data_IF_300471824633
#
_entry.id   IF_300471824633
#
_cell.length_a   1.000
_cell.length_b   1.000
_cell.length_c   1.000
_cell.angle_alpha   90.00
_cell.angle_beta   90.00
_cell.angle_gamma   90.00
#
_symmetry.space_group_name_H-M   'P 1'
#
loop_
_entity.id
_entity.type
_entity.pdbx_description
1 polymer ?
#
# COMPACT_ATOMS: atom_id res chain seq x y z
N UNK A 1 1.15 -11.22 -18.74
CA UNK A 1 1.15 -10.47 -17.98
C UNK A 1 1.82 -11.04 -16.64
N UNK A 2 2.81 -10.09 -15.99
CA UNK A 2 3.55 -10.60 -14.83
C UNK A 2 2.44 -10.50 -13.52
N UNK A 3 2.48 -11.29 -12.59
CA UNK A 3 2.01 -10.57 -11.19
C UNK A 3 2.93 -9.57 -10.73
N UNK A 4 1.88 -8.87 -9.60
CA UNK A 4 2.81 -7.79 -8.99
C UNK A 4 3.92 -8.47 -7.66
N UNK A 5 3.56 -10.24 -7.39
CA UNK A 5 4.70 -10.93 -6.95
C UNK A 5 5.82 -11.02 -7.83
N UNK A 6 5.81 -11.56 -9.08
CA UNK A 6 6.27 -11.68 -9.84
C UNK A 6 7.28 -10.54 -10.21
N UNK A 7 6.64 -9.08 -10.14
CA UNK A 7 7.77 -8.33 -10.17
C UNK A 7 8.62 -7.86 -9.56
N UNK A 8 8.06 -8.34 -8.10
CA UNK A 8 8.54 -7.93 -6.73
C UNK A 8 9.82 -8.76 -6.51
N UNK A 9 9.52 -10.41 -7.24
CA UNK A 9 10.91 -11.71 -7.31
C UNK A 9 11.96 -10.44 -8.08
N UNK A 10 12.06 -10.71 -9.11
CA UNK A 10 12.63 -9.62 -10.52
C UNK A 10 13.12 -9.26 -10.11
N UNK A 11 12.62 -7.76 -9.18
CA UNK A 11 13.38 -6.59 -8.80
C UNK A 11 14.39 -7.40 -7.26
N UNK A 12 13.69 -8.49 -6.62
CA UNK A 12 14.89 -9.28 -5.60
C UNK A 12 15.89 -9.99 -6.29
N UNK A 13 15.88 -10.36 -7.62
CA UNK A 13 16.61 -10.91 -7.98
C UNK A 13 17.95 -10.01 -9.39
N UNK A 14 17.25 -9.16 -9.19
CA UNK A 14 18.26 -8.16 -9.79
C UNK A 14 19.04 -7.47 -8.29
N UNK A 15 19.01 -8.04 -7.32
CA UNK A 15 19.59 -7.50 -6.08
C UNK A 15 18.90 -5.68 -5.73
N UNK A 16 17.85 -5.80 -5.88
CA UNK A 16 17.36 -4.29 -5.28
C UNK A 16 16.54 -4.38 -4.40
N UNK A 17 16.57 -3.91 -3.19
CA UNK A 17 15.48 -4.29 -2.05
C UNK A 17 14.60 -4.11 -2.54
N UNK A 18 13.46 -4.47 -1.76
CA UNK A 18 12.02 -4.34 -1.81
C UNK A 18 10.59 -4.38 -0.86
N UNK A 19 10.00 -3.74 -0.78
CA UNK A 19 8.97 -3.46 -0.42
C UNK A 19 7.51 -4.29 -0.55
N UNK A 20 6.89 -4.60 -0.04
CA UNK A 20 5.47 -5.43 -0.41
C UNK A 20 4.31 -4.63 0.03
N UNK A 21 3.61 -3.81 0.07
CA UNK A 21 2.15 -3.15 0.94
C UNK A 21 0.85 -3.94 0.50
N UNK A 22 0.36 -4.30 1.29
CA UNK A 22 -0.90 -4.90 1.26
C UNK A 22 -2.03 -4.78 2.00
N UNK A 23 -3.03 -4.51 1.42
CA UNK A 23 -4.39 -3.99 2.04
C UNK A 23 -4.74 -5.01 3.24
N UNK A 24 -4.68 -4.81 4.50
CA UNK A 24 -5.37 -5.87 5.38
C UNK A 24 -6.24 -5.99 5.79
N UNK A 25 -7.11 -4.93 5.57
CA UNK A 25 -8.65 -4.45 6.41
C UNK A 25 -9.19 -3.17 5.87
N UNK A 26 -10.51 -3.28 5.25
CA UNK A 26 -11.06 -2.27 4.76
C UNK A 26 -12.64 -1.90 5.48
N UNK A 27 -13.19 -0.58 5.40
CA UNK A 27 -14.34 -0.36 6.03
C UNK A 27 -14.83 0.61 5.27
N UNK A 28 -16.88 0.35 4.97
CA UNK A 28 -17.48 1.36 4.19
C UNK A 28 -16.96 0.67 2.62
N UNK A 29 -16.98 2.12 1.82
CA UNK A 29 -16.84 1.68 0.49
C UNK A 29 -15.51 1.88 0.12
N UNK A 30 -14.92 1.10 0.16
CA UNK A 30 -13.38 1.48 0.04
C UNK A 30 -12.76 1.07 -1.08
N UNK A 31 -12.05 1.88 -1.69
CA UNK A 31 -11.98 1.41 -3.27
C UNK A 31 -11.47 0.09 -3.63
N UNK A 32 -10.60 -0.22 -2.96
CA UNK A 32 -9.84 -1.59 -3.37
C UNK A 32 -10.01 -2.74 -1.92
N UNK A 33 -10.70 -4.14 -2.43
CA UNK A 33 -10.33 -4.93 -1.67
C UNK A 33 -8.95 -5.38 -0.38
N UNK A 34 -9.48 -6.05 0.23
CA UNK A 34 -8.55 -6.45 1.00
C UNK A 34 -7.40 -7.80 0.01
N UNK A 35 -6.27 -7.50 0.10
CA UNK A 35 -5.18 -8.69 -0.56
C UNK A 35 -5.08 -7.82 -1.69
N UNK A 36 -5.38 -6.30 -2.01
CA UNK A 36 -4.71 -5.50 -3.18
C UNK A 36 -3.57 -4.93 -2.61
N UNK A 37 -2.28 -5.64 -3.61
CA UNK A 37 -0.91 -5.29 -3.53
C UNK A 37 -0.18 -3.84 -4.05
N UNK A 38 0.82 -3.54 -3.76
CA UNK A 38 1.69 -2.63 -4.39
C UNK A 38 2.89 -3.12 -3.74
N UNK A 39 4.35 -3.29 -5.06
CA UNK A 39 5.17 -3.53 -4.85
C UNK A 39 5.95 -2.53 -5.13
N UNK A 40 7.15 -1.95 -4.23
CA UNK A 40 7.55 -0.70 -4.24
C UNK A 40 8.79 -1.06 -4.32
N UNK A 41 10.36 -0.82 -5.22
CA UNK A 41 12.04 -0.85 -4.83
C UNK A 41 12.00 0.13 -4.27
N UNK A 42 13.36 0.21 -3.61
CA UNK A 42 14.17 0.89 -3.29
C UNK A 42 14.53 2.76 -4.00
N UNK A 43 14.09 2.52 -5.29
CA UNK A 43 14.58 3.41 -6.17
C UNK A 43 12.69 4.36 -5.96
N UNK A 44 11.81 3.83 -5.28
CA UNK A 44 10.39 4.07 -5.45
C UNK A 44 9.55 3.98 -6.52
N UNK A 45 10.00 3.07 -7.49
CA UNK A 45 9.77 2.59 -8.72
C UNK A 45 8.28 1.68 -8.08
N UNK A 46 7.07 1.60 -8.94
CA UNK A 46 6.26 0.79 -7.88
C UNK A 46 5.33 -0.02 -8.78
N UNK A 47 4.53 -0.85 -8.76
CA UNK A 47 3.19 -1.77 -9.60
C UNK A 47 2.17 -2.23 -8.70
N UNK A 48 1.11 -2.26 -8.88
CA UNK A 48 -0.19 -2.63 -8.12
C UNK A 48 -0.65 -1.66 -7.57
N UNK A 49 -1.64 -1.61 -7.23
CA UNK A 49 -2.77 -0.50 -6.19
C UNK A 49 -3.55 -0.55 -4.96
N UNK A 50 -3.08 -0.31 -4.24
CA UNK A 50 -3.82 0.02 -2.90
C UNK A 50 -5.30 0.87 -2.52
N UNK A 51 -5.36 1.71 -3.64
CA UNK A 51 -6.59 2.46 -3.08
C UNK A 51 -6.94 3.23 -5.03
N UNK A 52 -6.21 3.37 -5.76
CA UNK A 52 -6.91 3.95 -7.05
C UNK A 52 -6.00 4.48 -7.83
N UNK A 53 -4.83 5.43 -6.76
CA UNK A 53 -4.02 6.45 -7.08
C UNK A 53 -4.25 7.21 -6.42
N UNK A 54 -4.71 7.48 -4.69
CA UNK A 54 -4.91 9.04 -4.31
C UNK A 54 -3.37 8.25 -2.75
N UNK A 55 -3.46 7.15 -2.27
CA UNK A 55 -2.49 7.49 -1.16
C UNK A 55 -1.35 6.39 -1.74
N UNK A 56 -1.19 5.64 -3.09
CA UNK A 56 0.01 5.63 -3.16
C UNK A 56 1.45 5.88 -2.91
N UNK A 57 1.20 7.54 -3.33
CA UNK A 57 2.52 8.11 -2.57
C UNK A 57 2.86 7.91 -1.38
N UNK A 58 1.81 8.36 -0.89
CA UNK A 58 2.41 7.75 0.99
C UNK A 58 2.88 6.65 1.16
N UNK A 59 2.22 5.87 0.61
CA UNK A 59 2.56 3.93 0.66
C UNK A 59 4.15 3.73 0.30
N UNK A 60 4.48 4.69 -0.79
CA UNK A 60 5.82 4.48 -1.41
C UNK A 60 6.75 5.25 -0.59
N UNK A 61 6.49 6.42 0.09
CA UNK A 61 7.02 6.99 1.14
C UNK A 61 7.46 6.34 2.32
N UNK A 62 6.33 5.98 2.39
CA UNK A 62 6.55 4.73 3.72
C UNK A 62 7.12 3.34 4.05
N UNK A 63 7.07 2.51 2.28
CA UNK A 63 8.13 1.84 1.67
C UNK A 63 9.64 2.18 1.91
N UNK A 64 9.72 2.97 1.57
CA UNK A 64 11.25 3.54 1.30
C UNK A 64 11.44 3.47 2.56
N UNK A 65 11.36 4.24 3.55
CA UNK A 65 11.45 3.35 5.32
C UNK A 65 11.86 2.59 5.62
N UNK A 66 10.93 1.49 5.11
CA UNK A 66 10.92 0.09 5.74
C UNK A 66 11.34 -0.34 5.33
N UNK A 67 12.22 0.08 3.97
CA UNK A 67 13.16 -0.82 3.49
C UNK A 67 14.63 -0.54 4.15
N UNK A 68 14.64 0.37 4.21
CA UNK A 68 16.10 1.71 5.09
C UNK A 68 16.07 0.62 6.19
N UNK A 69 14.48 0.58 7.43
CA UNK A 69 14.92 0.05 9.05
C UNK A 69 14.93 -1.60 9.21
N UNK A 70 14.01 -1.97 8.12
CA UNK A 70 13.39 -3.69 7.88
C UNK A 70 12.73 -4.21 8.97
N UNK A 71 12.13 -2.73 9.40
CA UNK A 71 10.70 -2.60 10.24
C UNK A 71 8.99 -2.66 9.57
N UNK A 72 8.32 -3.49 9.87
CA UNK A 72 7.41 -3.92 8.98
C UNK A 72 6.52 -2.04 9.65
N UNK A 73 5.45 -1.77 9.38
CA UNK A 73 4.34 -1.01 9.32
C UNK A 73 3.14 -1.15 8.50
N UNK A 74 1.48 -0.85 10.11
CA UNK A 74 0.59 -0.45 9.43
C UNK A 74 0.07 0.28 9.34
N UNK A 75 -0.16 0.85 8.17
CA UNK A 75 -0.53 2.43 7.69
C UNK A 75 -2.28 2.72 7.85
N UNK A 76 -2.69 3.28 7.90
CA UNK A 76 -4.21 3.59 7.94
C UNK A 76 -4.73 5.02 7.06
N UNK A 77 -5.16 4.69 6.22
CA UNK A 77 -5.93 5.70 5.18
C UNK A 77 -7.18 5.76 5.17
N UNK A 78 -7.86 6.87 5.37
CA UNK A 78 -9.57 7.19 5.37
C UNK A 78 -9.80 8.82 5.76
N UNK A 79 -10.87 9.23 5.09
CA UNK A 79 -11.67 10.56 5.13
C UNK A 79 -11.80 10.67 6.59
N UNK A 80 -10.77 11.49 7.25
CA UNK A 80 -11.20 11.88 8.66
C UNK A 80 -12.20 12.92 8.57
N UNK A 81 -13.79 12.65 8.64
CA UNK A 81 -14.63 13.49 9.11
C UNK A 81 -15.60 12.86 9.74
N UNK A 82 -15.61 12.41 11.02
CA UNK A 82 -16.77 12.24 11.58
C UNK A 82 -17.58 13.54 12.24
N UNK A 83 -17.18 14.36 11.75
CA UNK A 83 -18.35 15.78 11.52
C UNK A 83 -19.39 15.71 9.99
N UNK A 84 -18.76 15.08 9.14
CA UNK A 84 -19.62 14.96 7.88
C UNK A 84 -20.86 14.41 7.85
N UNK A 85 -21.47 13.39 8.52
CA UNK A 85 -22.79 12.06 8.66
C UNK A 85 -24.19 12.46 8.49
N UNK A 86 -24.08 14.40 8.34
CA UNK A 86 -25.07 14.52 8.72
C UNK A 86 -25.86 14.84 7.27
N UNK A 87 -24.87 14.70 6.18
CA UNK A 87 -25.61 15.27 5.04
C UNK A 87 -24.70 14.06 3.97
N UNK A 88 -24.85 12.71 3.84
CA UNK A 88 -25.15 11.80 2.97
C UNK A 88 -24.20 11.41 1.99
N UNK A 89 -23.10 12.36 1.95
CA UNK A 89 -22.05 12.47 0.56
C UNK A 89 -20.52 12.36 0.89
N UNK A 90 -19.56 11.17 0.94
CA UNK A 90 -18.24 11.41 0.98
C UNK A 90 -18.58 9.62 0.71
N UNK A 91 -17.95 9.13 -0.06
CA UNK A 91 -17.57 7.75 -0.38
C UNK A 91 -16.54 7.19 0.79
N UNK A 92 -16.70 6.63 2.35
CA UNK A 92 -16.57 6.63 3.30
C UNK A 92 -15.83 5.50 3.83
N UNK A 93 -14.67 5.11 2.99
CA UNK A 93 -13.93 4.00 3.13
C UNK A 93 -12.74 4.41 3.54
N UNK A 94 -12.48 3.47 4.53
CA UNK A 94 -11.09 3.28 5.23
C UNK A 94 -9.84 2.51 4.86
N UNK A 95 -8.72 2.35 4.76
CA UNK A 95 -8.27 0.81 4.26
C UNK A 95 -7.16 0.70 5.55
N UNK A 96 -6.46 -0.09 5.77
CA UNK A 96 -5.05 -0.20 6.34
C UNK A 96 -4.21 -0.83 5.54
N UNK A 97 -3.16 -0.55 5.23
CA UNK A 97 -1.92 -0.89 4.31
C UNK A 97 -0.83 -1.66 5.64
N UNK A 98 -0.86 -3.20 5.30
CA UNK A 98 1.05 -3.15 6.35
C UNK A 98 1.73 -3.57 4.56
N UNK A 99 2.33 -2.74 5.34
CA UNK A 99 4.17 -2.41 4.43
C UNK A 99 4.85 -2.94 5.04
N UNK A 100 5.79 -4.07 4.08
CA UNK A 100 6.79 -5.41 4.89
C UNK A 100 7.99 -5.04 3.73
N UNK A 101 9.35 -4.94 4.11
CA UNK A 101 10.36 -5.41 3.58
C UNK A 101 10.59 -6.64 3.22
N UNK A 102 11.03 -7.32 1.87
CA UNK A 102 11.08 -8.34 1.12
C UNK A 102 12.42 -8.97 1.25
N UNK A 103 12.90 -9.59 2.53
CA UNK A 103 13.72 -10.82 2.75
C UNK A 103 13.90 -11.57 1.58
N UNK A 104 14.94 -11.44 0.84
CA UNK A 104 15.52 -12.82 -0.53
C UNK A 104 16.38 -13.95 0.66
#
# INVERSE_FOLDING_TARGET
MSSILQQASDWLDEGRSVALATVIETWGSAPQPVGSQLAIDGEGNFIGSVSGGCVEGAVVTEALDVIADGAPKVLAFGVADETAWEVGLACGGKIRVLVEALNG
#
